data_IF_576447658984
#
_entry.id   IF_576447658984
#
_cell.length_a   1.000
_cell.length_b   1.000
_cell.length_c   1.000
_cell.angle_alpha   90.00
_cell.angle_beta   90.00
_cell.angle_gamma   90.00
#
_symmetry.space_group_name_H-M   'P 1'
#
loop_
_entity.id
_entity.type
_entity.pdbx_description
1 polymer ?
#
# COMPACT_ATOMS: atom_id res chain seq x y z
N UNK A 1 16.46 -46.28 -10.02
CA UNK A 1 17.12 -44.77 -9.04
C UNK A 1 16.98 -43.66 -10.10
N UNK A 2 16.73 -44.04 -11.42
CA UNK A 2 16.45 -42.68 -12.28
C UNK A 2 14.79 -42.03 -12.49
N UNK A 3 13.82 -42.61 -12.20
CA UNK A 3 12.77 -42.30 -12.16
C UNK A 3 12.21 -41.49 -11.02
N UNK A 4 13.30 -41.56 -9.57
CA UNK A 4 12.56 -41.09 -8.78
C UNK A 4 13.53 -40.00 -8.92
N UNK A 5 14.58 -39.29 -9.60
CA UNK A 5 14.90 -38.48 -9.86
C UNK A 5 13.90 -37.17 -10.34
N UNK A 6 13.11 -37.79 -11.27
CA UNK A 6 12.79 -37.14 -11.86
C UNK A 6 11.31 -36.89 -11.30
N UNK A 7 10.85 -37.60 -10.58
CA UNK A 7 9.49 -37.40 -9.51
C UNK A 7 9.95 -36.54 -8.50
N UNK A 8 11.39 -36.02 -7.75
CA UNK A 8 11.99 -35.47 -7.07
C UNK A 8 11.78 -34.24 -7.84
N UNK A 9 12.53 -34.06 -8.86
CA UNK A 9 12.25 -32.74 -9.26
C UNK A 9 11.22 -32.22 -10.11
N UNK A 10 10.26 -32.37 -10.41
CA UNK A 10 8.35 -32.51 -10.88
C UNK A 10 7.97 -31.84 -9.35
N UNK A 11 8.27 -32.53 -8.32
CA UNK A 11 7.94 -31.76 -6.76
C UNK A 11 8.39 -30.52 -6.27
N UNK A 12 9.56 -30.52 -6.31
CA UNK A 12 10.17 -29.29 -6.78
C UNK A 12 9.59 -28.05 -7.36
N UNK A 13 9.29 -28.11 -8.19
CA UNK A 13 8.58 -26.92 -8.97
C UNK A 13 6.79 -26.92 -8.71
N UNK A 14 6.55 -27.59 -8.07
CA UNK A 14 5.44 -27.33 -7.56
C UNK A 14 4.56 -26.21 -6.75
N UNK A 15 5.85 -25.33 -6.08
CA UNK A 15 5.55 -24.96 -4.97
C UNK A 15 5.98 -23.26 -5.06
N UNK A 16 5.33 -23.04 -6.12
CA UNK A 16 5.87 -21.63 -6.88
C UNK A 16 4.64 -20.87 -6.70
N UNK A 17 4.04 -20.18 -5.44
CA UNK A 17 3.20 -19.54 -4.98
C UNK A 17 3.55 -18.18 -6.02
N UNK A 18 2.48 -17.78 -6.66
CA UNK A 18 2.79 -16.51 -7.68
C UNK A 18 1.88 -15.56 -6.31
N UNK A 19 2.80 -14.74 -5.74
CA UNK A 19 2.23 -13.34 -5.66
C UNK A 19 1.81 -12.47 -6.04
N UNK A 20 0.30 -11.75 -6.15
CA UNK A 20 -0.35 -11.19 -6.77
C UNK A 20 -0.05 -9.71 -6.55
N UNK A 21 0.80 -8.91 -6.99
CA UNK A 21 1.00 -7.41 -6.97
C UNK A 21 -0.37 -6.51 -7.52
N UNK A 22 -0.10 -5.23 -7.16
CA UNK A 22 -0.47 -4.06 -8.27
C UNK A 22 0.78 -3.54 -8.83
N UNK A 23 0.55 -3.21 -10.03
CA UNK A 23 1.53 -2.43 -10.71
C UNK A 23 1.40 -0.92 -10.46
N UNK A 24 1.76 0.26 -10.44
CA UNK A 24 2.10 1.26 -10.06
C UNK A 24 2.68 1.66 -11.23
N UNK A 25 2.18 3.16 -12.58
CA UNK A 25 2.34 3.62 -12.99
C UNK A 25 2.78 4.93 -12.72
N UNK A 26 3.76 5.61 -13.09
CA UNK A 26 3.76 6.88 -12.10
C UNK A 26 4.31 8.04 -13.85
N UNK A 27 3.53 9.22 -13.77
CA UNK A 27 3.41 10.11 -14.70
C UNK A 27 3.93 11.86 -14.09
N UNK A 28 4.89 12.73 -15.00
CA UNK A 28 5.75 12.16 -15.53
C UNK A 28 7.09 11.37 -15.12
N UNK A 29 8.02 10.67 -15.59
CA UNK A 29 9.20 10.00 -14.92
C UNK A 29 10.21 11.02 -14.51
N UNK A 30 10.39 11.84 -15.14
CA UNK A 30 11.44 12.93 -14.91
C UNK A 30 10.52 14.32 -15.07
N UNK A 31 11.18 15.74 -14.64
CA UNK A 31 10.35 16.55 -14.64
C UNK A 31 11.17 18.12 -14.45
N UNK A 32 11.65 18.96 -14.46
CA UNK A 32 12.11 19.97 -14.44
C UNK A 32 11.04 21.68 -14.49
N UNK A 33 11.30 21.95 -13.64
CA UNK A 33 10.33 23.21 -13.77
C UNK A 33 10.43 24.71 -13.10
N UNK A 34 10.79 25.84 -13.53
CA UNK A 34 10.59 27.22 -12.58
C UNK A 34 9.79 27.22 -11.52
N UNK A 35 10.66 27.89 -10.62
CA UNK A 35 9.32 27.76 -8.90
C UNK A 35 8.36 28.97 -9.76
N UNK A 36 7.12 28.21 -8.83
CA UNK A 36 5.71 29.01 -8.69
C UNK A 36 5.37 28.36 -10.12
N UNK A 37 5.63 27.18 -11.00
CA UNK A 37 5.08 26.91 -12.32
C UNK A 37 4.22 25.47 -11.83
N UNK A 38 3.10 25.24 -11.48
CA UNK A 38 2.25 24.72 -10.61
C UNK A 38 2.32 23.20 -11.86
N UNK A 39 2.45 22.01 -10.75
CA UNK A 39 2.17 21.10 -11.71
C UNK A 39 1.52 19.85 -11.11
N UNK A 40 1.10 18.77 -11.55
CA UNK A 40 0.10 17.29 -11.62
C UNK A 40 1.02 16.19 -11.44
N UNK A 41 1.24 15.28 -10.85
CA UNK A 41 1.90 13.97 -10.51
C UNK A 41 0.66 13.12 -10.89
N UNK A 42 0.79 12.27 -11.63
CA UNK A 42 -0.26 11.04 -11.99
C UNK A 42 0.07 9.61 -11.47
N UNK A 43 -0.69 9.13 -11.11
CA UNK A 43 -0.55 7.36 -10.43
C UNK A 43 -1.56 7.15 -10.60
N UNK A 44 -1.39 5.85 -11.93
CA UNK A 44 -2.33 4.65 -12.16
C UNK A 44 -2.39 3.38 -11.54
N UNK A 45 -3.04 2.68 -11.82
CA UNK A 45 -2.87 1.07 -11.11
C UNK A 45 -3.15 0.51 -12.09
N UNK A 46 -3.02 -1.09 -11.89
CA UNK A 46 -3.46 -2.16 -12.76
C UNK A 46 -4.23 -2.53 -12.35
N UNK A 47 -4.65 -2.86 -10.86
CA UNK A 47 -5.88 -3.16 -9.91
C UNK A 47 -6.37 -1.81 -9.03
N UNK A 48 -7.98 -2.30 -8.51
CA UNK A 48 -8.68 -1.06 -7.87
C UNK A 48 -7.63 -1.37 -6.20
N UNK A 49 -7.75 -0.36 -5.60
CA UNK A 49 -6.89 -0.17 -4.26
C UNK A 49 -7.66 0.10 -3.75
N UNK A 50 -7.49 -0.22 -2.15
CA UNK A 50 -8.00 0.33 -1.12
C UNK A 50 -7.74 1.67 -0.78
N UNK A 51 -6.56 2.36 -0.58
CA UNK A 51 -5.85 3.54 -0.30
C UNK A 51 -4.42 3.87 -1.57
N UNK A 52 -4.25 4.96 -0.94
CA UNK A 52 -2.88 5.29 -2.15
C UNK A 52 -2.39 5.84 -1.06
N UNK A 53 -1.40 6.12 -0.75
CA UNK A 53 0.26 6.66 0.22
C UNK A 53 1.33 7.61 -0.70
N UNK A 54 0.75 9.05 -0.87
CA UNK A 54 2.29 9.92 -1.58
C UNK A 54 2.86 10.12 -0.49
N UNK A 55 4.75 10.02 -0.90
CA UNK A 55 5.81 10.56 -0.34
C UNK A 55 6.34 11.02 -1.17
N UNK A 56 7.74 11.87 -0.44
CA UNK A 56 8.69 12.55 -1.00
C UNK A 56 9.95 12.59 -0.67
N UNK A 57 10.80 11.66 -1.05
CA UNK A 57 12.23 11.55 -1.11
C UNK A 57 13.16 12.68 -1.62
N UNK A 58 13.44 13.34 -0.36
CA UNK A 58 14.79 14.38 -0.56
C UNK A 58 15.64 13.87 -1.21
N UNK A 59 16.74 14.78 -1.74
CA UNK A 59 18.22 14.00 -2.35
C UNK A 59 18.92 14.10 -0.84
N UNK A 60 18.71 14.01 0.00
CA UNK A 60 19.38 13.17 1.62
C UNK A 60 18.98 11.80 1.71
N UNK A 61 17.83 11.53 0.63
CA UNK A 61 17.56 10.02 1.09
C UNK A 61 16.07 10.23 2.10
N UNK A 62 16.08 11.30 3.12
CA UNK A 62 14.53 10.99 4.02
C UNK A 62 13.86 11.10 3.10
N UNK A 63 12.68 10.55 3.22
CA UNK A 63 11.32 9.98 3.19
C UNK A 63 10.52 10.73 4.01
N UNK A 64 9.65 11.61 3.59
CA UNK A 64 8.40 12.17 3.61
C UNK A 64 6.91 12.12 3.16
N UNK A 65 6.10 11.03 3.97
CA UNK A 65 5.01 10.74 4.20
C UNK A 65 4.23 12.06 3.82
N UNK A 66 3.16 12.55 2.83
CA UNK A 66 2.91 13.44 2.72
C UNK A 66 1.06 13.29 2.81
N UNK A 67 0.62 12.18 2.09
CA UNK A 67 -1.25 11.94 2.14
C UNK A 67 -0.94 10.40 2.26
N UNK A 68 -2.07 10.12 2.64
CA UNK A 68 -2.84 8.84 2.95
C UNK A 68 -4.01 9.04 2.96
N UNK A 69 -4.74 8.91 1.42
CA UNK A 69 -5.72 8.60 0.59
C UNK A 69 -6.66 7.87 0.10
N UNK A 70 -7.92 6.69 1.07
CA UNK A 70 -8.57 5.89 1.02
C UNK A 70 -9.36 6.44 -0.93
N UNK A 71 -9.82 7.32 -0.60
CA UNK A 71 -10.67 7.91 -1.62
C UNK A 71 -11.14 9.51 -1.46
N UNK A 72 -10.99 10.01 -2.70
CA UNK A 72 -11.77 11.57 -2.49
C UNK A 72 -10.45 12.51 -2.88
N UNK A 73 -10.52 13.76 -2.19
CA UNK A 73 -9.34 14.60 -2.41
C UNK A 73 -8.91 14.89 -0.99
N UNK A 74 -7.42 15.22 -0.94
CA UNK A 74 -7.05 15.54 0.97
C UNK A 74 -5.90 16.85 0.33
N UNK A 75 -5.92 17.92 1.12
CA UNK A 75 -5.11 19.23 0.50
C UNK A 75 -4.68 19.62 2.05
N UNK A 76 -3.16 19.87 2.00
CA UNK A 76 -2.64 20.53 2.73
C UNK A 76 -1.24 21.59 2.24
N UNK A 77 -1.61 22.83 2.55
CA UNK A 77 -0.88 23.75 2.24
C UNK A 77 -1.18 23.81 0.18
N UNK A 78 0.35 23.37 -0.08
CA UNK A 78 0.42 23.61 -1.54
C UNK A 78 0.36 22.29 -2.20
N UNK A 79 0.05 21.34 -1.28
CA UNK A 79 -0.26 20.08 -1.68
C UNK A 79 -1.66 19.90 -1.67
N UNK A 80 -2.25 18.97 -3.28
CA UNK A 80 -3.58 18.60 -3.20
C UNK A 80 -3.36 17.08 -3.92
N UNK A 81 -3.68 16.02 -3.23
CA UNK A 81 -3.82 14.65 -3.60
C UNK A 81 -5.36 14.19 -4.16
N UNK A 82 -5.98 13.68 -5.68
CA UNK A 82 -6.92 13.06 -5.69
C UNK A 82 -6.69 11.76 -5.52
N UNK A 83 -7.58 10.71 -4.91
CA UNK A 83 -7.94 9.35 -5.49
C UNK A 83 -9.02 9.24 -5.62
N UNK A 84 -9.48 7.72 -6.82
CA UNK A 84 -10.38 8.25 -7.61
C UNK A 84 -9.91 6.24 -7.66
N UNK A 85 -10.74 5.48 -7.16
CA UNK A 85 -10.59 4.11 -6.87
C UNK A 85 -10.87 3.47 -7.97
N UNK A 86 -12.17 3.78 -8.54
CA UNK A 86 -12.97 3.05 -9.60
C UNK A 86 -12.09 3.38 -10.87
N UNK A 87 -11.50 4.42 -11.08
CA UNK A 87 -10.41 4.79 -12.29
C UNK A 87 -9.52 4.46 -12.34
N UNK A 88 -8.83 4.14 -10.90
CA UNK A 88 -7.74 3.40 -10.87
C UNK A 88 -6.14 4.31 -10.79
N UNK A 89 -6.91 5.67 -10.67
CA UNK A 89 -5.25 6.77 -10.38
C UNK A 89 -5.64 7.56 -8.85
N UNK A 90 -4.75 7.94 -8.82
CA UNK A 90 -4.46 8.90 -7.64
C UNK A 90 -3.46 10.20 -8.39
N UNK A 91 -3.68 11.36 -7.99
CA UNK A 91 -3.28 12.74 -8.66
C UNK A 91 -2.39 13.56 -7.41
N UNK A 92 -1.27 13.76 -7.56
CA UNK A 92 -0.86 15.09 -6.71
C UNK A 92 -0.59 16.47 -7.22
N UNK A 93 -1.27 17.31 -7.47
CA UNK A 93 -0.87 19.08 -7.46
C UNK A 93 -0.21 19.79 -6.66
N UNK A 94 0.46 20.35 -6.80
CA UNK A 94 1.53 20.99 -6.32
C UNK A 94 1.13 22.27 -6.92
N UNK A 95 1.33 23.05 -5.81
CA UNK A 95 0.65 24.65 -6.47
C UNK A 95 2.08 25.61 -6.36
N UNK A 96 2.66 26.35 -6.92
CA UNK A 96 3.59 27.50 -6.95
C UNK A 96 4.89 26.54 -6.03
N UNK A 97 5.28 25.50 -6.53
CA UNK A 97 6.78 24.97 -6.06
C UNK A 97 7.72 25.83 -5.66
N UNK A 98 8.50 25.04 -4.98
CA UNK A 98 9.94 26.22 -4.62
C UNK A 98 11.04 25.03 -4.13
N UNK A 99 12.11 25.23 -4.27
CA UNK A 99 13.22 24.54 -4.79
C UNK A 99 13.46 23.59 -3.65
N UNK A 100 12.60 23.72 -2.32
CA UNK A 100 12.30 23.09 -1.35
C UNK A 100 11.95 21.77 -1.52
N UNK A 101 10.81 22.16 -2.56
CA UNK A 101 10.61 20.69 -2.99
C UNK A 101 10.61 19.60 -4.15
N UNK A 102 11.76 20.19 -4.67
CA UNK A 102 13.04 19.19 -4.94
C UNK A 102 12.75 17.75 -4.36
N UNK A 103 12.87 16.88 -5.25
CA UNK A 103 13.21 15.07 -4.94
C UNK A 103 12.30 13.98 -5.54
N UNK A 104 12.46 12.91 -5.40
CA UNK A 104 11.68 12.03 -6.00
C UNK A 104 10.29 11.73 -4.87
N UNK A 105 8.83 11.84 -5.91
CA UNK A 105 7.60 11.55 -5.25
C UNK A 105 7.20 10.23 -5.73
N UNK A 106 6.72 9.14 -4.69
CA UNK A 106 6.76 8.11 -4.64
C UNK A 106 5.11 8.20 -4.44
N UNK A 107 4.31 7.20 -5.54
CA UNK A 107 3.14 6.50 -4.97
C UNK A 107 2.85 5.47 -4.38
N UNK A 108 2.14 4.75 -3.13
CA UNK A 108 1.98 3.45 -3.37
C UNK A 108 0.68 2.85 -2.84
N UNK A 109 0.31 2.13 -3.41
CA UNK A 109 -1.46 1.43 -3.48
C UNK A 109 -1.10 0.35 -2.35
N UNK A 110 -2.24 0.21 -1.61
CA UNK A 110 -2.69 -0.68 -1.04
C UNK A 110 -3.57 -1.48 -1.75
N UNK A 111 -3.14 -2.47 -1.76
CA UNK A 111 -4.47 -3.40 -2.13
C UNK A 111 -5.15 -4.81 -0.91
N UNK A 112 -5.93 -4.75 -0.96
CA UNK A 112 -6.51 -5.76 -0.18
C UNK A 112 -6.76 -7.01 -0.66
N UNK A 113 -5.93 -8.24 -0.56
CA UNK A 113 -5.80 -9.48 -0.55
C UNK A 113 -7.04 -10.27 -0.84
N UNK A 114 -7.74 -10.71 -1.57
CA UNK A 114 -8.90 -11.80 -1.91
C UNK A 114 -8.70 -12.47 -0.97
N UNK A 115 -10.03 -12.52 -0.12
CA UNK A 115 -10.36 -13.24 0.59
C UNK A 115 -9.96 -14.36 0.01
N UNK A 116 -9.13 -15.33 0.89
CA UNK A 116 -8.91 -16.91 0.65
C UNK A 116 -10.26 -17.28 0.76
N UNK A 117 -11.08 -18.22 0.16
CA UNK A 117 -12.02 -18.73 0.48
C UNK A 117 -11.84 -19.79 1.63
N UNK A 118 -11.98 -19.61 2.92
CA UNK A 118 -12.23 -19.79 4.06
C UNK A 118 -12.07 -21.86 3.77
N UNK A 119 -11.11 -22.43 3.88
CA UNK A 119 -10.57 -23.82 3.81
C UNK A 119 -12.07 -24.59 5.08
N UNK A 120 -13.20 -24.26 4.91
CA UNK A 120 -14.02 -25.01 5.53
C UNK A 120 -13.35 -26.97 5.67
N UNK A 121 -12.55 -26.15 6.63
CA UNK A 121 -11.76 -27.76 7.58
C UNK A 121 -13.47 -27.91 8.49
N UNK A 122 -13.98 -28.94 7.59
CA UNK A 122 -15.63 -30.00 8.76
C UNK A 122 -14.41 -30.25 9.45
N UNK A 123 -14.57 -29.94 10.88
CA UNK A 123 -14.18 -29.93 11.86
C UNK A 123 -15.04 -31.75 12.41
N UNK A 124 -14.57 -32.61 12.51
CA UNK A 124 -15.60 -33.68 13.18
C UNK A 124 -15.77 -33.25 14.37
N UNK A 125 -17.18 -33.26 14.54
CA UNK A 125 -17.67 -32.91 16.28
C UNK A 125 -16.88 -34.21 17.14
N UNK A 126 -16.00 -33.59 17.65
CA UNK A 126 -14.99 -34.75 18.89
C UNK A 126 -14.10 -33.57 19.69
N UNK A 127 -13.10 -33.16 19.04
CA UNK A 127 -12.44 -32.57 19.82
C UNK A 127 -12.33 -30.99 20.30
N UNK A 128 -12.69 -30.19 21.36
CA UNK A 128 -12.67 -29.33 21.85
C UNK A 128 -11.26 -29.38 22.35
N UNK A 129 -9.81 -27.90 22.13
CA UNK A 129 -9.12 -27.35 22.71
C UNK A 129 -9.57 -26.81 23.77
N UNK A 130 -9.36 -26.90 25.44
CA UNK A 130 -10.12 -26.12 26.05
C UNK A 130 -8.97 -24.92 26.02
N UNK A 131 -9.52 -24.04 26.03
CA UNK A 131 -8.88 -22.64 26.36
C UNK A 131 -9.91 -21.67 26.95
N UNK A 132 -9.80 -21.27 27.88
CA UNK A 132 -10.70 -20.26 28.48
C UNK A 132 -10.66 -18.62 27.83
N UNK A 133 -12.15 -18.17 27.96
CA UNK A 133 -11.94 -17.03 27.75
C UNK A 133 -11.37 -15.69 28.85
N UNK A 134 -10.90 -14.86 28.49
CA UNK A 134 -9.83 -13.70 28.74
C UNK A 134 -11.22 -12.42 28.81
N UNK A 135 -11.99 -12.16 29.37
CA UNK A 135 -12.81 -10.83 30.09
C UNK A 135 -12.10 -9.68 29.63
N UNK A 136 -13.18 -9.15 28.67
CA UNK A 136 -12.81 -7.60 28.56
C UNK A 136 -12.60 -6.87 30.20
N UNK A 137 -11.45 -5.93 29.67
CA UNK A 137 -10.86 -4.77 31.23
C UNK A 137 -11.11 -3.74 30.28
N UNK A 138 -11.95 -3.00 30.25
CA UNK A 138 -11.85 -1.41 29.76
C UNK A 138 -10.70 -0.81 31.08
N UNK A 139 -10.43 0.33 29.95
CA UNK A 139 -9.40 1.13 30.39
C UNK A 139 -9.78 2.57 30.70
N UNK A 140 -9.36 3.26 32.03
CA UNK A 140 -9.39 4.51 31.93
C UNK A 140 -7.91 5.17 32.15
N UNK A 141 -8.16 6.59 31.25
CA UNK A 141 -7.47 7.66 31.44
C UNK A 141 -6.20 8.09 32.58
N UNK A 142 -5.45 8.54 32.34
CA UNK A 142 -4.48 9.69 33.05
C UNK A 142 -3.21 9.59 32.29
N UNK A 143 -2.38 10.77 32.03
CA UNK A 143 -2.13 11.75 32.30
C UNK A 143 -0.67 11.63 33.33
N UNK A 144 0.07 12.98 33.47
CA UNK A 144 0.88 13.44 34.13
C UNK A 144 2.60 12.63 34.35
N UNK A 145 3.23 13.15 33.32
CA UNK A 145 4.56 13.85 33.69
C UNK A 145 5.00 13.79 35.19
N UNK A 146 6.59 13.06 35.14
CA UNK A 146 7.56 13.88 35.57
C UNK A 146 8.57 13.54 35.21
#
# INVERSE_FOLDING_TARGET
MKRLAGAVLGLLFAQVCSVRGVDVEQSPAALSLQEGASYTLRCNFSASVTSVHWYLQKPSGRLIHLFYIPSGTKQDGRLKATTVPAERRSSLHISSPRTTDSGIYFCAAQHGAPQAPAASTRTLPGAQPLLQPQSHREAPTGHSQC
#
